data_IF_769608859540
#
_entry.id   IF_769608859540
#
_cell.length_a   1.000
_cell.length_b   1.000
_cell.length_c   1.000
_cell.angle_alpha   90.00
_cell.angle_beta   90.00
_cell.angle_gamma   90.00
#
_symmetry.space_group_name_H-M   'P 1'
#
loop_
_entity.id
_entity.type
_entity.pdbx_description
1 polymer ?
#
# COMPACT_ATOMS: atom_id res chain seq x y z
N UNK A 1 19.06 -6.37 -11.98
CA UNK A 1 18.98 -6.73 -10.70
C UNK A 1 20.01 -6.69 -9.97
N UNK A 2 19.58 -6.26 -8.61
CA UNK A 2 20.67 -6.13 -7.80
C UNK A 2 20.61 -7.50 -6.95
N UNK A 3 21.39 -8.17 -6.35
CA UNK A 3 21.85 -9.18 -6.08
C UNK A 3 20.83 -10.34 -5.48
N UNK A 4 20.88 -11.34 -5.44
CA UNK A 4 19.97 -12.37 -4.68
C UNK A 4 20.04 -12.62 -2.86
N UNK A 5 21.71 -12.29 -2.47
CA UNK A 5 22.40 -12.40 -1.70
C UNK A 5 21.94 -11.42 -0.49
N UNK A 6 21.98 -12.47 0.93
CA UNK A 6 21.14 -11.04 1.63
C UNK A 6 22.65 -10.09 2.13
N UNK A 7 22.10 -8.62 1.92
CA UNK A 7 22.55 -7.58 2.10
C UNK A 7 23.53 -7.65 3.21
N UNK A 8 23.90 -7.19 3.51
CA UNK A 8 24.86 -6.57 4.96
C UNK A 8 24.75 -5.23 5.99
N UNK A 9 25.38 -5.13 6.91
CA UNK A 9 25.10 -3.65 7.56
C UNK A 9 25.87 -3.35 8.02
N UNK A 10 26.31 -1.91 8.08
CA UNK A 10 27.52 -1.40 8.84
C UNK A 10 27.44 -0.13 9.32
N UNK A 11 28.34 0.62 10.15
CA UNK A 11 28.17 1.98 10.76
C UNK A 11 27.92 3.01 9.34
N UNK A 12 27.80 2.37 7.99
CA UNK A 12 27.53 3.86 6.79
C UNK A 12 26.05 3.37 6.29
N UNK A 13 25.41 2.03 6.97
CA UNK A 13 24.46 1.48 6.33
C UNK A 13 24.12 0.56 5.59
N UNK A 14 22.73 0.08 5.01
CA UNK A 14 23.13 -1.40 3.90
C UNK A 14 23.47 -1.53 2.77
N UNK A 15 24.08 -2.11 2.31
CA UNK A 15 24.59 -2.44 1.15
C UNK A 15 24.20 -3.77 0.37
N UNK A 16 24.12 -3.63 -0.82
CA UNK A 16 23.88 -4.60 -1.50
C UNK A 16 25.38 -5.21 -1.48
N UNK A 17 25.48 -6.64 -1.49
CA UNK A 17 26.67 -7.45 -1.67
C UNK A 17 27.23 -7.47 -3.62
N UNK A 18 26.31 -7.15 -3.99
CA UNK A 18 26.07 -7.20 -5.45
C UNK A 18 26.93 -8.22 -6.13
N UNK A 19 26.99 -9.57 -5.56
CA UNK A 19 27.17 -10.76 -6.37
C UNK A 19 26.35 -11.06 -6.96
N UNK A 20 26.26 -11.37 -8.32
CA UNK A 20 25.42 -12.28 -9.08
C UNK A 20 23.98 -11.64 -9.48
N UNK A 21 23.24 -12.24 -10.28
CA UNK A 21 21.77 -11.21 -10.92
C UNK A 21 21.02 -11.28 -10.09
N UNK A 22 20.50 -10.52 -9.79
CA UNK A 22 18.89 -10.19 -9.14
C UNK A 22 17.83 -10.96 -10.53
N UNK A 23 16.32 -11.47 -9.88
CA UNK A 23 15.73 -12.37 -10.45
C UNK A 23 14.40 -11.05 -11.12
N UNK A 24 14.32 -11.56 -12.41
CA UNK A 24 13.39 -10.87 -13.53
C UNK A 24 11.94 -11.27 -13.15
N UNK A 25 11.60 -12.24 -12.34
CA UNK A 25 10.22 -12.04 -11.42
C UNK A 25 9.41 -11.69 -10.83
N UNK A 26 9.93 -10.65 -10.25
CA UNK A 26 9.35 -9.81 -9.30
C UNK A 26 8.90 -8.48 -10.60
N UNK A 27 8.82 -8.60 -11.65
CA UNK A 27 7.98 -7.74 -12.64
C UNK A 27 6.81 -8.08 -12.75
N UNK A 28 6.70 -9.36 -12.69
CA UNK A 28 5.44 -10.00 -13.01
C UNK A 28 4.30 -10.24 -11.49
N UNK A 29 5.17 -9.71 -10.35
CA UNK A 29 4.18 -9.63 -9.34
C UNK A 29 3.25 -8.32 -9.31
N UNK A 30 2.41 -8.41 -9.02
CA UNK A 30 1.57 -7.29 -8.23
C UNK A 30 1.69 -7.18 -6.76
N UNK A 31 2.41 -6.61 -6.67
CA UNK A 31 3.45 -5.46 -5.21
C UNK A 31 1.86 -4.77 -4.87
N UNK A 32 1.46 -3.94 -5.12
CA UNK A 32 0.06 -2.82 -4.88
C UNK A 32 0.78 -1.88 -3.97
N UNK A 33 2.12 -1.58 -4.35
CA UNK A 33 3.02 -0.50 -3.96
C UNK A 33 1.77 0.80 -4.29
N UNK A 34 1.72 1.61 -2.42
CA UNK A 34 1.30 2.78 -2.61
C UNK A 34 2.55 3.47 -2.87
N UNK A 35 2.19 4.79 -3.49
CA UNK A 35 2.61 5.78 -4.31
C UNK A 35 2.14 6.96 -3.29
N UNK A 36 1.07 7.32 -3.11
CA UNK A 36 0.16 8.63 -2.18
C UNK A 36 -0.64 7.31 -1.85
N UNK A 37 -0.57 8.11 -0.62
CA UNK A 37 -1.13 7.38 0.89
C UNK A 37 -2.93 7.46 0.53
N UNK A 38 -3.58 9.03 0.54
CA UNK A 38 -4.75 9.45 0.51
C UNK A 38 -5.49 8.63 -1.05
N UNK A 39 -4.94 8.83 -2.19
CA UNK A 39 -5.28 7.72 -3.31
C UNK A 39 -5.67 6.07 -3.30
N UNK A 40 -4.78 5.57 -2.81
CA UNK A 40 -4.46 4.63 -2.10
C UNK A 40 -5.79 3.87 -1.35
N UNK A 41 -6.07 4.47 -0.58
CA UNK A 41 -6.97 4.92 0.55
C UNK A 41 -8.38 4.74 -0.28
N UNK A 42 -7.97 5.70 -1.30
CA UNK A 42 -9.66 6.19 -2.57
C UNK A 42 -10.23 4.85 -3.09
N UNK A 43 -9.32 4.47 -3.48
CA UNK A 43 -8.94 3.65 -4.67
C UNK A 43 -9.07 1.96 -3.94
N UNK A 44 -9.00 1.66 -2.76
CA UNK A 44 -9.33 0.40 -1.71
C UNK A 44 -10.76 0.81 -1.48
N UNK A 45 -11.08 1.56 -1.24
CA UNK A 45 -12.60 2.24 -0.57
C UNK A 45 -13.61 2.09 -1.78
N UNK A 46 -13.40 2.22 -3.12
CA UNK A 46 -14.25 2.32 -4.38
C UNK A 46 -13.82 0.61 -4.36
N UNK A 47 -13.23 -0.01 -4.83
CA UNK A 47 -13.06 -1.30 -5.37
C UNK A 47 -13.93 -1.80 -4.02
N UNK A 48 -14.12 -1.80 -2.72
CA UNK A 48 -14.87 -2.03 -1.89
C UNK A 48 -16.22 -2.19 -1.94
N UNK A 49 -16.25 -1.18 -2.12
CA UNK A 49 -17.85 -0.51 -2.28
C UNK A 49 -18.59 -1.45 -3.64
N UNK A 50 -17.62 -1.21 -5.10
CA UNK A 50 -17.98 -1.68 -6.17
C UNK A 50 -18.16 -3.38 -5.96
N UNK A 51 -17.44 -4.02 -5.01
CA UNK A 51 -17.38 -5.09 -4.60
C UNK A 51 -18.38 -6.20 -5.12
N UNK A 52 -18.93 -7.35 -5.54
CA UNK A 52 -20.63 -7.84 -5.92
C UNK A 52 -20.23 -8.84 -4.03
N UNK A 53 -19.42 -8.91 -3.24
CA UNK A 53 -19.90 -9.52 -2.01
C UNK A 53 -19.75 -8.65 -1.41
N UNK A 54 -20.16 -7.28 -1.05
CA UNK A 54 -19.66 -6.34 -0.32
C UNK A 54 -21.78 -5.74 -0.71
N UNK A 55 -22.48 -5.60 0.53
CA UNK A 55 -23.86 -5.10 0.91
C UNK A 55 -23.53 -3.58 0.18
N UNK A 56 -24.84 -3.09 -0.64
CA UNK A 56 -24.62 -2.01 -1.11
C UNK A 56 -24.73 -0.86 0.27
N UNK A 57 -25.55 -0.92 1.19
CA UNK A 57 -26.36 -0.66 2.27
C UNK A 57 -25.06 -0.60 3.65
N UNK A 58 -23.55 -1.23 2.94
CA UNK A 58 -22.77 -0.79 4.47
C UNK A 58 -21.94 0.45 3.98
N UNK A 59 -21.62 0.85 5.01
CA UNK A 59 -21.02 1.85 4.80
C UNK A 59 -19.32 1.66 4.74
N UNK A 60 -18.55 2.29 3.83
CA UNK A 60 -16.86 2.06 4.24
C UNK A 60 -16.11 3.72 4.04
N UNK A 61 -15.18 3.32 5.19
CA UNK A 61 -14.35 4.86 5.45
C UNK A 61 -12.88 4.08 5.45
N UNK A 62 -12.68 5.13 5.13
CA UNK A 62 -11.15 5.33 4.66
C UNK A 62 -10.21 6.43 5.66
N UNK A 63 -9.27 6.07 6.03
CA UNK A 63 -7.94 6.56 7.38
C UNK A 63 -7.00 6.41 7.18
N UNK A 64 -5.71 7.31 7.57
CA UNK A 64 -4.49 6.85 7.25
C UNK A 64 -4.03 7.27 8.87
N UNK A 65 -3.14 6.19 8.82
CA UNK A 65 -2.41 6.56 10.78
C UNK A 65 -1.24 6.66 10.59
N UNK A 66 -1.30 8.30 11.28
CA UNK A 66 -0.05 8.76 11.47
C UNK A 66 0.86 7.83 12.13
N UNK A 67 1.96 7.31 11.91
CA UNK A 67 2.96 6.71 13.31
C UNK A 67 3.18 7.23 14.09
N UNK A 68 3.63 8.67 13.57
CA UNK A 68 4.24 9.69 14.75
C UNK A 68 3.47 10.21 15.58
N UNK A 69 2.25 10.24 15.70
CA UNK A 69 1.17 11.11 16.47
C UNK A 69 0.45 10.23 17.33
N UNK A 70 0.24 9.16 16.36
CA UNK A 70 -1.22 8.02 16.64
C UNK A 70 -2.23 8.32 16.48
N UNK A 71 -2.44 9.64 15.55
CA UNK A 71 -3.83 9.79 15.04
C UNK A 71 -4.60 9.54 14.06
N UNK A 72 -5.83 8.89 13.70
CA UNK A 72 -6.00 8.78 12.40
C UNK A 72 -6.58 9.99 11.83
N UNK A 73 -5.97 10.39 10.14
CA UNK A 73 -6.43 11.22 10.19
C UNK A 73 -7.36 10.82 8.33
N UNK A 74 -8.74 11.45 8.50
CA UNK A 74 -9.60 11.02 7.61
C UNK A 74 -9.16 11.16 5.93
N UNK A 75 -9.57 10.55 5.25
CA UNK A 75 -9.64 10.88 3.60
C UNK A 75 -11.08 11.43 3.76
N UNK A 76 -11.00 12.22 3.27
CA UNK A 76 -12.60 12.83 2.73
C UNK A 76 -13.11 12.19 1.65
N UNK A 77 -12.21 12.51 0.21
CA UNK A 77 -12.66 11.34 -0.78
C UNK A 77 -12.86 10.05 -0.82
N UNK A 78 -12.70 9.59 0.10
CA UNK A 78 -12.84 8.10 0.44
C UNK A 78 -14.13 8.47 1.34
N UNK A 79 -14.41 8.73 2.07
CA UNK A 79 -16.13 8.99 3.17
C UNK A 79 -16.68 9.16 2.08
N UNK A 80 -16.76 10.03 1.09
CA UNK A 80 -17.87 10.59 0.11
C UNK A 80 -17.80 9.44 -0.81
N UNK A 81 -17.06 8.17 -1.55
CA UNK A 81 -16.94 7.06 -2.01
C UNK A 81 -17.59 6.18 -1.15
N UNK A 82 -17.51 6.06 -0.17
CA UNK A 82 -17.72 5.21 0.93
C UNK A 82 -19.47 4.93 1.27
N UNK A 83 -20.11 5.57 1.06
CA UNK A 83 -21.54 5.85 1.46
C UNK A 83 -22.81 5.08 1.32
N UNK A 84 -23.03 4.48 2.17
CA UNK A 84 -24.52 3.49 1.86
C UNK A 84 -25.61 4.43 0.99
N UNK A 85 -25.60 3.03 -0.35
CA UNK A 85 -26.82 3.53 -1.16
C UNK A 85 -28.26 3.50 -0.57
#
# INVERSE_FOLDING_TARGET
GKSLKTASVDASGWHDSCEGPGCGEGKYINWLTIKDQAGSVLADVLRIKSHPLVPANIPVYGYIYDVKSGRLIEVPAATEAGQAA
#
